data_IF_784765520495
#
_entry.id   IF_784765520495
#
_cell.length_a   1.000
_cell.length_b   1.000
_cell.length_c   1.000
_cell.angle_alpha   90.00
_cell.angle_beta   90.00
_cell.angle_gamma   90.00
#
_symmetry.space_group_name_H-M   'P 1'
#
loop_
_entity.id
_entity.type
_entity.pdbx_description
1 polymer ?
#
# COMPACT_ATOMS: atom_id res chain seq x y z
N UNK A 1 14.52 18.24 4.96
CA UNK A 1 13.13 17.81 4.89
C UNK A 1 12.59 18.16 3.28
N UNK A 2 12.33 17.48 2.32
CA UNK A 2 11.98 17.91 1.32
C UNK A 2 10.02 18.07 1.03
N UNK A 3 10.30 19.45 1.15
CA UNK A 3 8.38 20.13 0.66
C UNK A 3 8.26 19.78 0.14
N UNK A 4 8.18 19.32 -1.29
CA UNK A 4 7.53 18.41 -2.08
C UNK A 4 7.09 16.71 -1.40
N UNK A 5 7.65 16.56 -1.16
CA UNK A 5 7.08 15.34 -0.70
C UNK A 5 6.76 15.45 0.56
N UNK A 6 7.04 16.52 1.82
CA UNK A 6 5.94 16.87 2.82
C UNK A 6 4.39 17.23 2.21
N UNK A 7 4.22 18.09 1.20
CA UNK A 7 3.05 18.44 0.76
C UNK A 7 2.23 17.20 -0.35
N UNK A 8 2.83 16.35 -0.56
CA UNK A 8 2.35 15.35 -1.05
C UNK A 8 1.76 14.10 -0.26
N UNK A 9 2.98 14.30 0.39
CA UNK A 9 2.25 12.83 1.86
C UNK A 9 0.89 13.59 2.70
N UNK A 10 1.10 14.75 2.47
CA UNK A 10 -0.32 15.71 3.93
C UNK A 10 -1.35 15.95 2.97
N UNK A 11 -1.18 16.45 1.41
CA UNK A 11 -2.12 16.25 0.57
C UNK A 11 -3.25 14.66 1.11
N UNK A 12 -2.11 13.63 0.62
CA UNK A 12 -2.53 12.31 0.58
C UNK A 12 -3.18 11.86 1.65
N UNK A 13 -2.73 12.55 2.92
CA UNK A 13 -3.42 11.84 4.04
C UNK A 13 -4.57 13.07 4.81
N UNK A 14 -5.07 13.79 3.79
CA UNK A 14 -6.07 14.81 4.25
C UNK A 14 -7.23 14.34 3.88
N UNK A 15 -8.28 14.67 4.06
CA UNK A 15 -9.56 14.58 3.90
C UNK A 15 -10.04 15.57 2.65
N UNK A 16 -9.12 16.09 2.05
CA UNK A 16 -8.97 16.44 0.41
C UNK A 16 -8.77 14.99 -0.32
N UNK A 17 -8.41 14.18 0.05
CA UNK A 17 -8.47 12.59 -0.81
C UNK A 17 -9.42 12.21 -0.29
N UNK A 18 -10.19 12.19 0.58
CA UNK A 18 -11.28 11.79 0.34
C UNK A 18 -12.52 11.88 -0.49
N UNK A 19 -12.49 13.46 -0.71
CA UNK A 19 -13.21 13.75 -1.59
C UNK A 19 -13.23 13.86 -3.31
N UNK A 20 -12.10 12.83 -2.94
CA UNK A 20 -11.79 12.19 -4.43
C UNK A 20 -11.61 10.90 -4.62
N UNK A 21 -11.52 10.38 -3.58
CA UNK A 21 -11.22 8.45 -3.16
C UNK A 21 -12.33 7.91 -3.98
N UNK A 22 -13.53 7.53 -3.24
CA UNK A 22 -14.40 6.90 -3.89
C UNK A 22 -15.68 7.77 -2.93
N UNK A 23 -17.08 7.09 -3.54
CA UNK A 23 -18.13 7.61 -3.36
C UNK A 23 -18.61 7.35 -1.57
N UNK A 24 -18.12 6.47 -1.44
CA UNK A 24 -18.31 6.38 0.47
C UNK A 24 -17.38 6.86 1.22
N UNK A 25 -15.87 7.80 0.67
CA UNK A 25 -15.58 8.19 1.65
C UNK A 25 -15.72 9.67 1.34
N UNK A 26 -16.41 9.91 0.43
CA UNK A 26 -16.93 11.59 -0.03
C UNK A 26 -18.36 11.29 0.78
N UNK A 27 -19.00 10.20 1.20
CA UNK A 27 -20.51 10.09 1.97
C UNK A 27 -19.76 10.43 3.12
N UNK A 28 -19.15 9.87 3.78
CA UNK A 28 -18.78 9.96 5.18
C UNK A 28 -18.23 11.75 5.68
N UNK A 29 -17.75 12.70 4.50
CA UNK A 29 -17.74 14.05 4.37
C UNK A 29 -19.03 14.45 4.62
N UNK A 30 -20.33 13.61 4.25
CA UNK A 30 -21.43 14.65 4.14
C UNK A 30 -21.55 15.11 2.48
N UNK A 31 -20.82 14.52 1.19
CA UNK A 31 -21.04 14.54 0.10
C UNK A 31 -21.71 13.44 -0.36
N UNK A 32 -22.50 14.01 -1.70
CA UNK A 32 -23.01 13.18 -2.44
C UNK A 32 -22.36 12.32 -3.56
N UNK A 33 -21.48 12.50 -3.55
CA UNK A 33 -20.42 12.41 -4.72
C UNK A 33 -19.03 12.87 -4.27
N UNK A 34 -18.05 12.31 -4.94
CA UNK A 34 -17.02 13.00 -5.46
C UNK A 34 -17.00 14.60 -6.05
N UNK A 35 -16.25 15.43 -5.26
CA UNK A 35 -16.38 16.68 -5.94
C UNK A 35 -15.12 17.09 -6.63
N UNK A 36 -13.71 16.30 -6.38
CA UNK A 36 -12.52 16.69 -7.05
C UNK A 36 -12.04 15.62 -7.75
N UNK A 37 -11.53 16.43 -8.79
CA UNK A 37 -10.97 15.27 -9.88
C UNK A 37 -9.32 15.49 -9.78
N UNK A 38 -8.75 14.41 -10.35
CA UNK A 38 -7.22 14.50 -10.17
C UNK A 38 -6.51 15.98 -11.01
N UNK A 39 -7.33 16.56 -12.20
CA UNK A 39 -6.62 17.89 -12.16
C UNK A 39 -6.53 18.71 -11.10
N UNK A 40 -7.53 19.01 -10.48
CA UNK A 40 -7.94 19.97 -9.36
C UNK A 40 -7.03 19.39 -8.11
N UNK A 41 -7.10 17.82 -7.66
CA UNK A 41 -5.71 18.01 -6.58
C UNK A 41 -4.05 18.03 -7.57
N UNK A 42 -3.77 18.16 -8.49
CA UNK A 42 -2.70 18.45 -8.92
C UNK A 42 -2.34 19.82 -8.80
N UNK A 43 -3.30 20.84 -8.90
CA UNK A 43 -3.83 22.24 -8.79
C UNK A 43 -3.34 22.51 -7.07
N UNK A 44 -4.03 21.95 -6.12
CA UNK A 44 -4.01 21.97 -5.46
C UNK A 44 -2.82 21.66 -4.70
N UNK A 45 -2.20 20.60 -4.79
CA UNK A 45 -0.53 20.41 -4.89
C UNK A 45 0.27 21.26 -4.74
N UNK A 46 0.05 21.65 -6.12
CA UNK A 46 1.39 22.36 -6.99
C UNK A 46 0.79 23.89 -6.13
N UNK A 47 0.08 24.77 -5.91
CA UNK A 47 -0.42 25.87 -5.07
C UNK A 47 -0.01 25.78 -3.46
N UNK A 48 -0.15 24.48 -3.07
CA UNK A 48 0.48 24.04 -1.68
C UNK A 48 2.38 23.71 -1.45
N UNK A 49 2.51 23.56 -2.72
CA UNK A 49 4.22 23.19 -2.21
C UNK A 49 4.75 24.60 -2.58
N UNK A 50 4.05 25.40 -3.75
CA UNK A 50 4.33 26.76 -4.39
C UNK A 50 4.16 27.68 -2.80
N UNK A 51 3.35 27.67 -1.99
CA UNK A 51 3.14 28.39 -1.01
C UNK A 51 4.01 27.68 -0.15
N UNK A 52 4.49 26.50 0.36
CA UNK A 52 5.44 26.08 1.82
C UNK A 52 6.72 26.30 1.17
N UNK A 53 7.01 26.25 -0.27
CA UNK A 53 8.43 26.29 -0.79
C UNK A 53 9.03 28.00 -0.54
N UNK A 54 7.87 28.94 -0.45
CA UNK A 54 8.28 30.32 -0.30
C UNK A 54 7.77 30.65 1.22
N UNK A 55 7.51 30.04 2.00
CA UNK A 55 7.69 30.12 3.76
C UNK A 55 8.93 29.52 4.05
N UNK A 56 9.27 29.91 5.03
CA UNK A 56 10.54 29.37 5.75
C UNK A 56 10.08 28.67 6.77
N UNK A 57 10.01 26.85 6.09
CA UNK A 57 9.31 26.00 7.52
C UNK A 57 10.43 25.64 8.92
N UNK A 58 11.50 26.56 8.38
CA UNK A 58 12.45 26.42 9.68
C UNK A 58 12.17 26.94 10.64
N UNK A 59 11.53 28.32 9.99
CA UNK A 59 10.99 29.29 11.64
C UNK A 59 9.12 28.59 12.07
N UNK A 60 8.85 27.50 11.49
CA UNK A 60 8.20 26.58 12.00
C UNK A 60 8.54 25.12 12.25
N UNK A 61 9.76 25.61 13.53
CA UNK A 61 10.10 24.75 13.83
C UNK A 61 8.91 24.40 15.56
N UNK A 62 8.37 23.91 15.29
CA UNK A 62 6.71 24.09 16.64
C UNK A 62 8.09 23.12 17.56
N UNK A 63 7.97 23.97 18.70
CA UNK A 63 8.84 23.00 19.72
C UNK A 63 8.05 21.93 19.96
N UNK A 64 8.06 20.72 20.16
CA UNK A 64 7.58 19.46 19.86
C UNK A 64 8.76 19.05 21.17
N UNK A 65 7.85 19.81 22.09
CA UNK A 65 9.25 19.78 23.79
C UNK A 65 8.15 19.06 24.61
N UNK A 66 6.41 19.30 24.34
CA UNK A 66 5.75 18.28 25.16
C UNK A 66 5.84 16.72 24.86
N UNK A 67 6.13 15.97 25.53
CA UNK A 67 6.08 14.92 25.70
C UNK A 67 4.22 13.76 25.64
N UNK A 68 3.52 15.41 25.22
CA UNK A 68 1.58 14.80 25.52
C UNK A 68 1.28 15.11 23.72
N UNK A 69 1.10 13.64 23.27
CA UNK A 69 -0.22 13.15 22.34
C UNK A 69 1.42 12.75 21.23
N UNK A 70 1.89 11.67 21.41
CA UNK A 70 1.58 10.58 20.44
C UNK A 70 0.71 9.97 20.21
N UNK A 71 -0.19 10.51 20.62
CA UNK A 71 -1.63 9.41 20.30
C UNK A 71 -2.23 9.18 18.86
N UNK A 72 -1.48 9.85 17.99
CA UNK A 72 -1.91 10.25 16.65
C UNK A 72 -0.68 10.23 15.70
N UNK A 73 0.12 9.51 15.82
CA UNK A 73 1.35 8.95 15.06
C UNK A 73 0.84 7.85 14.20
N UNK A 74 0.71 7.79 13.17
CA UNK A 74 -0.06 6.62 12.43
C UNK A 74 0.68 5.29 12.58
N UNK A 75 2.34 5.13 12.44
CA UNK A 75 2.93 4.65 12.62
C UNK A 75 3.97 4.07 13.81
N UNK A 76 3.52 4.66 15.18
CA UNK A 76 4.16 4.09 16.10
C UNK A 76 3.66 3.05 16.75
N UNK A 77 3.10 2.24 16.37
CA UNK A 77 2.38 1.33 16.62
C UNK A 77 2.17 -0.29 15.57
N UNK A 78 3.14 0.15 14.48
CA UNK A 78 2.87 -0.95 13.39
C UNK A 78 4.18 -1.44 13.64
N UNK A 79 5.23 -1.47 14.59
CA UNK A 79 5.88 -2.36 14.55
C UNK A 79 6.19 -3.48 15.39
N UNK A 80 5.06 -3.15 16.95
CA UNK A 80 4.70 -4.39 17.70
C UNK A 80 2.93 -4.43 16.97
N UNK A 81 1.95 -4.48 16.10
CA UNK A 81 0.89 -4.88 15.87
C UNK A 81 1.71 -5.47 14.65
N UNK A 82 2.35 -5.59 13.52
CA UNK A 82 2.81 -5.96 12.33
C UNK A 82 4.62 -6.03 12.25
N UNK A 83 5.22 -6.84 13.46
CA UNK A 83 6.46 -7.40 13.57
C UNK A 83 6.61 -8.15 12.12
N UNK A 84 6.29 -8.82 11.36
CA UNK A 84 6.48 -9.74 10.37
C UNK A 84 7.09 -8.34 8.86
N UNK A 85 5.48 -7.62 9.22
CA UNK A 85 5.67 -6.87 8.15
C UNK A 85 6.62 -5.30 8.05
N UNK A 86 7.06 -5.54 8.86
CA UNK A 86 8.15 -4.15 9.88
C UNK A 86 9.45 -5.31 9.45
N UNK A 87 9.26 -5.77 9.65
CA UNK A 87 11.05 -6.49 9.25
C UNK A 87 11.29 -6.82 7.61
N UNK A 88 10.54 -7.15 7.29
CA UNK A 88 10.25 -7.08 5.66
C UNK A 88 10.54 -5.55 5.11
N UNK A 89 10.07 -4.57 5.20
CA UNK A 89 9.96 -3.63 4.87
C UNK A 89 11.48 -3.15 5.21
N UNK A 90 11.72 -2.49 6.84
CA UNK A 90 12.95 -2.34 6.87
C UNK A 90 14.18 -2.87 6.11
N UNK A 91 13.71 -4.46 6.02
CA UNK A 91 14.98 -4.94 4.90
C UNK A 91 15.12 -4.63 3.90
N UNK A 92 13.64 -4.42 3.05
CA UNK A 92 13.14 -4.10 1.69
C UNK A 92 14.13 -2.59 1.41
N UNK A 93 13.93 -1.17 2.83
CA UNK A 93 14.25 -0.20 2.34
C UNK A 93 16.01 0.07 2.07
N UNK A 94 16.38 -1.02 2.66
CA UNK A 94 17.67 -1.13 2.56
C UNK A 94 18.43 -1.97 1.14
N UNK A 95 17.37 -3.17 0.69
CA UNK A 95 17.58 -3.52 -0.15
C UNK A 95 18.48 -2.63 -1.96
N UNK A 96 19.35 -3.17 -2.34
CA UNK A 96 19.70 -2.77 -3.39
C UNK A 96 19.48 -3.96 -4.51
N UNK A 97 18.98 -5.24 -4.07
CA UNK A 97 18.72 -5.97 -5.43
C UNK A 97 18.19 -7.61 -4.75
N UNK A 98 18.69 -8.12 -3.37
CA UNK A 98 18.31 -9.03 -2.70
C UNK A 98 18.73 -8.58 -1.34
N UNK A 99 17.86 -9.56 -0.32
CA UNK A 99 18.26 -9.58 0.83
C UNK A 99 17.40 -10.96 1.51
N UNK A 100 18.57 -11.48 2.32
CA UNK A 100 18.14 -12.45 3.42
C UNK A 100 17.98 -12.14 4.78
N UNK A 101 17.25 -12.65 5.50
CA UNK A 101 17.28 -12.32 6.71
C UNK A 101 16.52 -13.49 7.91
N UNK A 102 16.55 -13.41 8.91
CA UNK A 102 16.46 -14.33 10.20
C UNK A 102 14.53 -14.57 9.78
N UNK A 103 13.95 -15.21 10.06
CA UNK A 103 12.45 -15.57 9.33
C UNK A 103 12.22 -15.36 11.08
N UNK A 104 10.89 -14.37 11.39
CA UNK A 104 10.19 -13.98 12.58
C UNK A 104 8.87 -15.74 12.94
N UNK A 105 9.25 -15.98 13.76
CA UNK A 105 8.23 -17.01 14.09
C UNK A 105 6.60 -16.15 14.50
N UNK A 106 6.38 -17.04 14.22
CA UNK A 106 4.01 -16.41 13.78
C UNK A 106 3.91 -17.69 14.19
N UNK A 107 2.23 -17.14 14.68
CA UNK A 107 0.71 -18.08 15.21
C UNK A 107 0.46 -17.86 13.78
N UNK A 108 0.03 -19.05 12.99
CA UNK A 108 -0.65 -18.81 11.97
C UNK A 108 -2.19 -17.79 11.37
N UNK A 109 -2.36 -17.02 10.27
CA UNK A 109 -3.57 -15.94 10.69
C UNK A 109 -4.89 -17.02 10.80
N UNK A 110 -5.45 -16.34 11.48
CA UNK A 110 -6.94 -17.29 11.72
C UNK A 110 -7.82 -16.69 10.32
N UNK A 111 -8.91 -16.93 9.52
CA UNK A 111 -9.29 -17.24 9.11
C UNK A 111 -9.94 -15.76 9.37
N UNK A 112 -10.22 -14.38 8.17
CA UNK A 112 -10.55 -13.03 8.62
C UNK A 112 -12.60 -13.23 8.35
N UNK A 113 -12.73 -14.43 8.58
CA UNK A 113 -14.38 -14.76 8.43
C UNK A 113 -15.34 -13.45 9.52
N UNK A 114 -15.49 -12.51 8.13
CA UNK A 114 -16.83 -11.70 8.44
C UNK A 114 -17.51 -10.97 6.94
N UNK A 115 -17.75 -12.30 6.38
CA UNK A 115 -18.02 -11.72 5.01
C UNK A 115 -19.78 -11.24 5.44
N UNK A 116 -20.65 -10.24 5.47
CA UNK A 116 -21.53 -9.58 5.02
C UNK A 116 -21.99 -9.78 3.51
N UNK A 117 -22.82 -10.69 3.26
CA UNK A 117 -23.07 -11.58 2.21
C UNK A 117 -24.02 -9.94 0.99
N UNK A 118 -24.41 -8.96 1.88
CA UNK A 118 -25.27 -7.89 1.16
C UNK A 118 -23.82 -6.66 0.51
N UNK A 119 -23.08 -7.19 1.22
CA UNK A 119 -21.93 -6.02 0.62
C UNK A 119 -21.25 -6.00 -0.70
N UNK A 120 -21.92 -5.76 -1.78
CA UNK A 120 -21.41 -5.51 -3.26
C UNK A 120 -20.28 -5.36 -3.92
N UNK A 121 -19.49 -6.53 -3.95
CA UNK A 121 -18.25 -6.47 -4.69
C UNK A 121 -17.59 -5.07 -5.35
N UNK A 122 -16.86 -4.67 -4.68
CA UNK A 122 -16.56 -3.34 -5.56
C UNK A 122 -14.90 -3.43 -7.12
N UNK A 123 -15.06 -3.01 -8.03
CA UNK A 123 -14.27 -3.42 -9.05
C UNK A 123 -12.76 -2.69 -8.94
N UNK A 124 -11.64 -3.40 -9.04
CA UNK A 124 -10.23 -3.13 -8.51
C UNK A 124 -9.91 -1.60 -8.61
N UNK A 125 -10.47 -1.10 -9.61
CA UNK A 125 -10.12 0.40 -10.59
C UNK A 125 -10.60 1.32 -9.42
N UNK A 126 -11.32 1.51 -8.04
CA UNK A 126 -11.59 2.30 -7.31
C UNK A 126 -10.51 2.41 -6.56
N UNK A 127 -9.91 3.70 -5.97
CA UNK A 127 -8.21 4.13 -5.66
C UNK A 127 -9.02 4.42 -4.37
N UNK A 128 -8.38 3.50 -3.85
CA UNK A 128 -8.54 3.65 -2.23
C UNK A 128 -8.12 4.61 -0.78
N UNK A 129 -8.90 5.18 -0.23
CA UNK A 129 -8.61 6.14 0.52
C UNK A 129 -7.32 5.83 1.19
N UNK A 130 -6.37 6.89 1.30
CA UNK A 130 -5.50 6.85 2.56
C UNK A 130 -6.01 6.87 4.35
N UNK A 131 -7.30 6.77 4.00
CA UNK A 131 -8.34 7.45 5.71
C UNK A 131 -8.64 6.23 6.12
N UNK A 132 -9.37 5.07 5.14
CA UNK A 132 -10.17 4.21 5.23
C UNK A 132 -9.46 2.55 5.47
N UNK A 133 -9.67 2.41 6.91
CA UNK A 133 -8.92 1.51 6.99
C UNK A 133 -9.39 -0.19 7.10
N UNK A 134 -10.23 -0.08 7.04
CA UNK A 134 -11.51 -1.35 6.26
C UNK A 134 -10.77 -1.93 5.15
N UNK A 135 -10.58 -3.53 4.91
CA UNK A 135 -10.65 -4.46 4.40
C UNK A 135 -11.92 -4.63 3.93
N UNK A 136 -11.85 -4.47 2.16
CA UNK A 136 -13.29 -5.25 1.50
C UNK A 136 -13.36 -6.13 1.22
N UNK A 137 -14.64 -6.78 0.79
CA UNK A 137 -14.86 -7.85 0.54
C UNK A 137 -13.92 -8.66 -0.26
N UNK A 138 -13.23 -8.01 -1.28
CA UNK A 138 -12.37 -8.59 -2.60
C UNK A 138 -11.11 -8.86 -1.89
N UNK A 139 -10.79 -7.75 -1.08
CA UNK A 139 -9.10 -8.19 -0.63
C UNK A 139 -9.38 -9.23 0.33
N UNK A 140 -10.62 -9.16 1.28
CA UNK A 140 -11.15 -10.20 2.28
C UNK A 140 -11.18 -11.81 1.76
N UNK A 141 -11.39 -11.58 0.69
CA UNK A 141 -11.58 -12.96 -0.25
C UNK A 141 -10.33 -13.47 -1.14
N UNK A 142 -9.21 -12.70 -1.27
CA UNK A 142 -8.12 -12.83 -1.79
C UNK A 142 -7.67 -13.20 -0.54
N UNK A 143 -7.24 -12.47 0.77
CA UNK A 143 -6.45 -12.93 2.09
C UNK A 143 -7.55 -14.34 1.98
N UNK A 144 -8.14 -14.70 2.40
CA UNK A 144 -8.95 -16.22 2.93
C UNK A 144 -8.21 -16.72 1.70
N UNK A 145 -8.53 -16.74 0.88
CA UNK A 145 -7.34 -17.54 -0.21
C UNK A 145 -6.04 -17.66 -0.18
N UNK A 146 -5.24 -16.65 0.33
CA UNK A 146 -3.87 -16.65 0.46
C UNK A 146 -3.85 -17.91 1.86
N UNK A 147 -4.52 -17.49 2.89
CA UNK A 147 -4.02 -17.97 4.51
C UNK A 147 -4.96 -19.44 4.63
N UNK A 148 -5.91 -20.03 3.39
CA UNK A 148 -5.89 -21.39 3.02
C UNK A 148 -5.11 -22.06 2.52
N UNK A 149 -4.11 -21.62 1.80
CA UNK A 149 -2.95 -22.09 0.75
C UNK A 149 -3.58 -22.07 -0.48
N UNK A 150 -4.68 -22.05 -1.04
CA UNK A 150 -5.51 -22.09 -2.00
C UNK A 150 -5.03 -21.22 -3.08
N UNK A 151 -4.07 -20.34 -2.50
CA UNK A 151 -3.16 -19.02 -3.72
C UNK A 151 -2.07 -19.28 -2.93
N UNK A 152 -1.02 -19.48 -3.86
CA UNK A 152 0.21 -19.33 -3.02
C UNK A 152 0.91 -17.88 -2.97
N UNK A 153 0.75 -17.18 -3.39
CA UNK A 153 1.10 -15.50 -3.14
C UNK A 153 -0.33 -14.48 -2.93
N UNK A 154 0.01 -13.37 -2.96
CA UNK A 154 -0.45 -11.84 -2.82
C UNK A 154 0.23 -11.27 -4.16
N UNK A 155 -0.51 -10.89 -5.07
CA UNK A 155 -0.12 -9.96 -6.14
C UNK A 155 -1.08 -8.44 -6.08
N UNK A 156 0.18 -7.50 -5.89
CA UNK A 156 -0.47 -6.17 -6.57
C UNK A 156 0.24 -4.94 -7.64
N UNK A 157 0.40 -4.85 -8.08
CA UNK A 157 1.10 -4.06 -8.96
C UNK A 157 2.26 -2.93 -7.95
N UNK A 158 1.30 -2.12 -7.05
CA UNK A 158 2.26 -1.58 -6.36
C UNK A 158 1.44 -1.23 -4.82
N UNK A 159 1.78 -0.85 -3.94
CA UNK A 159 1.19 -1.15 -2.27
C UNK A 159 0.00 -0.04 -2.20
N UNK A 160 -0.27 1.27 -3.11
CA UNK A 160 -0.93 1.85 -3.23
C UNK A 160 -2.66 0.98 -3.59
N UNK A 161 -2.29 0.49 -4.45
CA UNK A 161 -3.26 -0.46 -4.60
C UNK A 161 -4.17 -1.49 -3.69
N UNK A 162 -2.81 -1.52 -2.50
CA UNK A 162 -3.47 -2.30 -1.75
C UNK A 162 -4.21 -1.58 -0.56
N UNK A 163 -3.65 -0.37 -0.08
CA UNK A 163 -3.97 0.60 0.66
C UNK A 163 -3.25 1.70 1.34
N UNK A 164 -3.26 3.13 1.22
CA UNK A 164 -2.76 4.25 1.13
C UNK A 164 -2.66 4.29 2.70
N UNK A 165 -3.70 4.05 3.14
CA UNK A 165 -3.19 3.65 5.24
C UNK A 165 -2.16 2.76 5.51
N UNK A 166 -1.67 2.90 6.69
CA UNK A 166 -0.53 2.23 6.71
C UNK A 166 -0.93 1.16 7.66
N UNK A 167 -1.78 1.49 8.11
CA UNK A 167 -2.21 0.15 9.20
C UNK A 167 -2.80 -0.67 8.17
N UNK A 168 -3.74 -0.59 7.99
CA UNK A 168 -4.11 -1.57 6.55
C UNK A 168 -2.73 -2.09 5.63
N UNK A 169 -2.35 -1.37 5.39
CA UNK A 169 -0.97 -1.62 4.61
C UNK A 169 -0.31 -2.72 5.32
N UNK A 170 0.24 -2.52 6.48
CA UNK A 170 0.93 -3.43 7.29
C UNK A 170 -0.18 -4.59 7.85
N UNK A 171 -0.82 -4.97 7.91
CA UNK A 171 -1.53 -5.79 8.50
C UNK A 171 -1.89 -6.57 7.41
N UNK A 172 -2.36 -6.32 5.98
CA UNK A 172 -2.09 -7.04 5.07
C UNK A 172 -1.05 -7.74 4.49
N UNK A 173 -0.01 -6.78 4.83
CA UNK A 173 1.38 -7.75 4.56
C UNK A 173 2.01 -9.05 5.49
N UNK A 174 1.70 -8.19 6.95
CA UNK A 174 1.52 -8.87 7.91
C UNK A 174 1.07 -10.63 7.78
N UNK A 175 -0.54 -10.57 7.45
CA UNK A 175 -1.71 -11.41 7.27
C UNK A 175 -0.64 -12.60 6.25
N UNK A 176 -0.21 -11.62 4.86
CA UNK A 176 0.39 -12.70 4.20
C UNK A 176 1.51 -13.23 3.93
N UNK A 177 2.11 -12.59 5.03
CA UNK A 177 3.79 -13.32 5.09
C UNK A 177 3.61 -14.23 6.51
N UNK A 178 2.28 -14.33 7.38
CA UNK A 178 2.27 -15.16 8.65
C UNK A 178 1.82 -16.21 8.08
N UNK A 179 1.13 -16.19 6.42
CA UNK A 179 0.18 -17.33 6.01
C UNK A 179 1.54 -18.28 4.54
N UNK A 180 2.79 -18.09 5.18
CA UNK A 180 3.87 -18.35 4.42
C UNK A 180 3.95 -18.32 3.08
N UNK A 181 2.94 -17.15 2.65
CA UNK A 181 3.21 -16.73 1.26
C UNK A 181 3.49 -15.61 1.00
N UNK A 182 3.94 -15.14 -0.27
CA UNK A 182 4.74 -13.61 -0.52
C UNK A 182 3.81 -12.60 -0.91
N UNK A 183 4.42 -11.73 -0.87
CA UNK A 183 3.80 -10.52 -1.63
C UNK A 183 4.74 -10.23 -2.20
N UNK A 184 4.48 -10.07 -3.61
CA UNK A 184 4.56 -9.73 -4.83
C UNK A 184 4.33 -8.73 -5.79
N UNK A 185 4.89 -8.04 -6.27
CA UNK A 185 4.87 -6.43 -7.01
C UNK A 185 5.21 -6.15 -8.15
N UNK A 186 5.31 -5.57 -9.10
CA UNK A 186 6.00 -5.63 -10.14
C UNK A 186 7.29 -5.52 -10.11
N UNK A 187 7.82 -4.49 -8.85
CA UNK A 187 8.90 -4.13 -8.98
C UNK A 187 9.32 -4.96 -7.23
N UNK A 188 8.66 -5.31 -6.51
CA UNK A 188 9.52 -6.10 -5.25
C UNK A 188 8.41 -7.55 -4.96
N UNK A 189 9.51 -8.41 -4.23
CA UNK A 189 9.38 -9.53 -4.00
C UNK A 189 9.29 -9.85 -2.30
N UNK A 190 8.51 -10.41 -1.56
CA UNK A 190 8.69 -9.77 -0.10
C UNK A 190 8.11 -11.30 0.30
N UNK A 191 9.03 -11.97 1.42
CA UNK A 191 8.35 -13.09 2.18
C UNK A 191 9.15 -12.79 3.23
N UNK A 192 8.49 -13.56 4.17
CA UNK A 192 9.34 -13.98 5.57
C UNK A 192 10.27 -14.54 5.33
N UNK A 193 11.67 -13.82 5.56
CA UNK A 193 13.29 -14.02 5.63
C UNK A 193 13.90 -13.71 4.25
N UNK A 194 13.32 -13.18 3.35
CA UNK A 194 13.61 -12.55 2.01
C UNK A 194 12.98 -11.63 1.20
N UNK A 195 13.92 -10.35 0.80
CA UNK A 195 12.83 -9.77 -0.16
C UNK A 195 13.96 -9.14 -1.39
N UNK A 196 13.12 -9.14 -2.42
CA UNK A 196 14.70 -8.68 -4.03
C UNK A 196 13.42 -7.31 -4.60
N UNK A 197 14.33 -6.47 -5.06
CA UNK A 197 13.35 -5.35 -5.37
C UNK A 197 14.35 -5.63 -6.83
N UNK A 198 13.40 -5.14 -7.94
CA UNK A 198 13.78 -4.86 -9.49
C UNK A 198 15.28 -4.18 -9.57
N UNK A 199 15.95 -4.45 -10.00
CA UNK A 199 17.14 -3.45 -10.17
C UNK A 199 16.34 -2.05 -11.06
N UNK A 200 15.83 -1.88 -11.78
CA UNK A 200 15.38 -0.25 -12.39
C UNK A 200 13.32 -0.68 -12.18
N UNK A 201 13.22 -0.03 -11.36
CA UNK A 201 12.12 -0.11 -10.88
C UNK A 201 11.17 0.95 -12.04
N UNK A 202 10.25 0.16 -11.81
CA UNK A 202 8.81 0.76 -12.75
C UNK A 202 7.96 1.25 -12.40
N UNK A 203 7.29 2.29 -12.90
CA UNK A 203 6.23 3.25 -12.56
C UNK A 203 5.51 2.75 -12.10
N UNK A 204 4.74 3.10 -10.79
CA UNK A 204 3.14 2.14 -10.54
C UNK A 204 2.34 2.69 -11.10
N UNK A 205 1.20 1.32 -11.43
CA UNK A 205 0.30 1.18 -12.83
C UNK A 205 -1.16 2.58 -12.50
N UNK A 206 -1.67 2.67 -13.04
CA UNK A 206 -3.10 3.41 -13.11
C UNK A 206 -4.46 2.82 -13.70
N UNK A 207 -4.14 1.82 -14.38
CA UNK A 207 -5.30 0.83 -15.02
C UNK A 207 -4.26 -0.64 -14.62
N UNK A 208 -5.22 -1.26 -15.13
CA UNK A 208 -5.05 -2.80 -15.48
C UNK A 208 -4.16 -3.15 -16.91
N UNK A 209 -4.21 -2.39 -18.05
CA UNK A 209 -3.93 -1.96 -18.94
C UNK A 209 -2.23 -2.17 -18.93
N UNK A 210 -1.74 -1.08 -17.95
CA UNK A 210 -0.82 -0.72 -17.54
C UNK A 210 0.12 -2.11 -16.95
N UNK A 211 -0.77 -2.57 -16.34
CA UNK A 211 -0.29 -3.74 -15.94
C UNK A 211 0.05 -5.07 -16.10
N UNK A 212 -0.72 -5.49 -17.55
CA UNK A 212 -0.64 -6.22 -18.06
C UNK A 212 0.68 -6.16 -19.99
N UNK A 213 1.00 -4.69 -19.48
CA UNK A 213 2.14 -4.33 -20.29
C UNK A 213 3.51 -4.58 -19.60
N UNK A 214 3.16 -4.12 -18.08
CA UNK A 214 4.42 -4.34 -17.28
C UNK A 214 4.75 -5.82 -17.05
N UNK A 215 3.65 -6.65 -17.09
CA UNK A 215 3.87 -8.22 -16.71
C UNK A 215 4.81 -8.58 -17.80
N UNK A 216 4.77 -8.05 -19.10
CA UNK A 216 5.64 -8.43 -20.30
C UNK A 216 7.11 -8.17 -19.72
N UNK A 217 7.63 -7.03 -19.03
CA UNK A 217 8.91 -6.53 -18.55
C UNK A 217 9.24 -7.45 -17.62
N UNK A 218 10.56 -8.42 -17.66
CA UNK A 218 10.94 -9.32 -17.14
C UNK A 218 12.82 -8.87 -16.45
N UNK A 219 12.54 -7.56 -17.17
CA UNK A 219 13.86 -6.88 -16.94
C UNK A 219 14.53 -6.53 -15.07
N UNK A 220 15.37 -7.29 -15.12
CA UNK A 220 16.08 -6.72 -13.84
C UNK A 220 15.39 -7.51 -12.38
N UNK A 221 14.58 -8.36 -12.73
CA UNK A 221 13.79 -9.52 -11.84
C UNK A 221 14.62 -10.53 -11.29
N UNK A 222 14.93 -11.08 -9.74
CA UNK A 222 15.19 -12.12 -9.43
C UNK A 222 14.47 -13.53 -9.97
N UNK A 223 14.98 -14.53 -9.72
CA UNK A 223 14.41 -15.88 -10.40
C UNK A 223 12.93 -16.29 -9.46
N UNK A 224 12.82 -16.16 -7.82
CA UNK A 224 11.52 -16.22 -7.38
C UNK A 224 10.70 -15.57 -7.79
N UNK A 225 11.31 -14.14 -8.12
CA UNK A 225 10.28 -12.80 -8.16
C UNK A 225 9.28 -13.31 -9.90
N UNK A 226 10.35 -13.21 -10.79
CA UNK A 226 9.87 -13.55 -12.29
C UNK A 226 9.07 -15.10 -12.29
N UNK A 227 9.51 -16.01 -11.66
CA UNK A 227 8.05 -17.25 -11.86
C UNK A 227 7.15 -16.73 -11.34
N UNK A 228 6.93 -16.22 -10.30
CA UNK A 228 5.57 -15.40 -9.96
C UNK A 228 4.91 -14.84 -10.85
N UNK A 229 5.80 -13.46 -11.48
CA UNK A 229 5.13 -12.65 -12.27
C UNK A 229 5.08 -13.55 -13.91
N UNK A 230 5.32 -14.37 -14.25
CA UNK A 230 5.31 -15.38 -14.89
C UNK A 230 3.63 -16.15 -14.77
N UNK A 231 3.52 -16.75 -13.88
CA UNK A 231 2.30 -16.96 -13.25
C UNK A 231 0.91 -16.09 -13.82
N UNK A 232 1.41 -14.77 -12.60
CA UNK A 232 0.49 -14.08 -13.09
C UNK A 232 0.07 -13.51 -14.27
N UNK A 233 1.12 -13.60 -15.94
CA UNK A 233 0.75 -13.13 -16.53
C UNK A 233 -0.17 -14.40 -17.28
N UNK A 234 0.14 -15.31 -17.02
CA UNK A 234 -0.84 -16.26 -17.65
C UNK A 234 -2.20 -16.34 -17.29
N UNK A 235 -2.50 -16.17 -16.17
CA UNK A 235 -3.66 -16.19 -15.12
C UNK A 235 -4.33 -14.55 -15.58
N UNK A 236 -3.68 -13.68 -16.47
CA UNK A 236 -4.67 -12.37 -16.67
C UNK A 236 -4.74 -12.23 -17.94
N UNK A 237 -3.79 -13.18 -19.02
CA UNK A 237 -4.04 -13.05 -20.19
C UNK A 237 -5.21 -14.87 -20.75
N UNK A 238 -5.86 -15.12 -19.53
CA UNK A 238 -7.20 -16.28 -19.57
C UNK A 238 -8.58 -16.14 -19.24
#
# INVERSE_FOLDING_TARGET
MDIKSLVVVAIRNSLIEDMKSTIYAAKKLGLSKQILDDSTIKIITYDAIKYFSENELNEISINFSSLEETSDDPYLHLKESYPIAWEAMKNLSQCTNYMQYPTLEYAQPKSIVTINPNEKSRTMTEVQSGIDPRIDNLLQQILNSVISGRQPFFYCDCFKMISRNPDKLFKVIDIVLSSSAPVVTTNYYISNGYVAKRSKLLRPAHDEDEILVKLKDTSGLRKSHLEILKIMKTSMDS
#
